data_IF_064406033979
#
_entry.id   IF_064406033979
#
_cell.length_a   1.000
_cell.length_b   1.000
_cell.length_c   1.000
_cell.angle_alpha   90.00
_cell.angle_beta   90.00
_cell.angle_gamma   90.00
#
_symmetry.space_group_name_H-M   'P 1'
#
loop_
_entity.id
_entity.type
_entity.pdbx_description
1 polymer ?
#
# COMPACT_ATOMS: atom_id res chain seq x y z
N UNK A 1 -10.04 -16.98 7.76
CA UNK A 1 -9.45 -18.06 9.06
C UNK A 1 -8.21 -18.03 9.21
N UNK A 2 -7.21 -18.24 8.05
CA UNK A 2 -5.64 -17.90 8.11
C UNK A 2 -5.06 -16.71 8.68
N UNK A 3 -5.98 -15.63 8.73
CA UNK A 3 -5.50 -14.29 9.72
C UNK A 3 -5.23 -14.43 11.16
N UNK A 4 -6.87 -15.11 11.48
CA UNK A 4 -6.74 -15.30 13.17
C UNK A 4 -6.27 -16.37 13.70
N UNK A 5 -5.74 -17.51 12.94
CA UNK A 5 -4.76 -18.59 13.22
C UNK A 5 -3.09 -18.17 13.31
N UNK A 6 -2.71 -16.92 12.20
CA UNK A 6 -1.41 -16.58 12.22
C UNK A 6 -1.32 -15.58 13.49
N UNK A 7 -2.44 -14.72 13.24
CA UNK A 7 -2.70 -14.13 14.75
C UNK A 7 -2.50 -14.17 16.44
N UNK A 8 -2.81 -16.06 16.61
CA UNK A 8 -3.25 -16.53 17.69
C UNK A 8 -2.21 -16.99 17.57
N UNK A 9 -1.37 -17.88 17.12
CA UNK A 9 0.10 -18.41 16.72
C UNK A 9 1.31 -17.07 17.25
N UNK A 10 1.08 -16.12 16.86
CA UNK A 10 2.21 -14.86 17.05
C UNK A 10 1.71 -14.64 18.82
N UNK A 11 0.42 -14.26 18.86
CA UNK A 11 0.15 -13.38 20.23
C UNK A 11 0.56 -14.87 21.40
N UNK A 12 0.30 -16.05 21.24
CA UNK A 12 0.39 -17.15 22.24
C UNK A 12 2.22 -17.29 22.39
N UNK A 13 2.99 -16.52 21.16
CA UNK A 13 4.89 -16.55 21.09
C UNK A 13 4.72 -18.44 20.67
N UNK A 14 4.20 -18.87 20.69
CA UNK A 14 4.78 -20.11 20.43
C UNK A 14 5.80 -20.56 19.10
N UNK A 15 6.81 -21.15 19.51
CA UNK A 15 8.51 -20.86 18.52
C UNK A 15 7.67 -21.90 18.10
N UNK A 16 7.41 -21.61 16.31
CA UNK A 16 7.06 -22.67 15.04
C UNK A 16 8.48 -23.55 14.88
N UNK A 17 8.62 -24.61 14.23
CA UNK A 17 9.66 -25.67 14.25
C UNK A 17 10.24 -24.96 12.66
N UNK A 18 11.40 -24.99 11.99
CA UNK A 18 11.72 -24.65 10.84
C UNK A 18 11.21 -25.02 9.62
N UNK A 19 10.88 -26.07 9.92
CA UNK A 19 9.83 -27.02 9.06
C UNK A 19 9.14 -26.20 8.38
N UNK A 20 7.73 -25.33 9.65
CA UNK A 20 6.88 -24.61 8.91
C UNK A 20 7.10 -23.42 8.29
N UNK A 21 8.21 -22.79 9.79
CA UNK A 21 8.48 -21.60 9.01
C UNK A 21 9.08 -20.90 7.42
N UNK A 22 9.75 -21.87 6.82
CA UNK A 22 10.67 -21.40 6.28
C UNK A 22 9.97 -21.56 4.82
N UNK A 23 8.83 -22.67 4.92
CA UNK A 23 7.99 -22.75 3.63
C UNK A 23 7.02 -21.44 3.83
N UNK A 24 6.71 -20.68 5.16
CA UNK A 24 5.71 -19.91 4.93
C UNK A 24 6.10 -18.41 4.67
N UNK A 25 7.41 -18.40 5.05
CA UNK A 25 8.59 -16.76 4.36
C UNK A 25 8.67 -17.36 2.86
N UNK A 26 9.07 -18.45 2.69
CA UNK A 26 9.44 -18.76 1.14
C UNK A 26 7.85 -18.15 0.21
N UNK A 27 6.41 -18.67 0.83
CA UNK A 27 5.24 -18.27 0.28
C UNK A 27 5.19 -16.61 0.50
N UNK A 28 5.37 -16.28 1.50
CA UNK A 28 4.89 -14.75 2.01
C UNK A 28 6.16 -14.05 1.44
N UNK A 29 7.65 -14.36 0.55
CA UNK A 29 8.27 -13.03 0.25
C UNK A 29 7.88 -13.13 -1.69
N UNK A 30 6.90 -14.66 -1.96
CA UNK A 30 6.57 -14.37 -3.75
C UNK A 30 5.60 -13.40 -3.48
N UNK A 31 4.55 -13.28 -2.58
CA UNK A 31 3.67 -12.86 -2.77
C UNK A 31 3.52 -10.83 -3.17
N UNK A 32 4.25 -10.07 -2.65
CA UNK A 32 5.07 -9.07 -3.60
C UNK A 32 4.98 -8.99 -4.86
N UNK A 33 6.04 -9.76 -5.52
CA UNK A 33 6.34 -9.78 -6.82
C UNK A 33 4.77 -10.37 -7.44
N UNK A 34 4.53 -11.67 -6.86
CA UNK A 34 3.04 -11.90 -7.65
C UNK A 34 1.63 -11.25 -7.80
N UNK A 35 2.15 -10.19 -6.84
CA UNK A 35 0.75 -9.12 -6.81
C UNK A 35 1.17 -8.23 -8.00
N UNK A 36 2.28 -7.76 -8.32
CA UNK A 36 2.51 -6.83 -9.03
C UNK A 36 2.81 -7.61 -10.53
N UNK A 37 3.22 -8.74 -10.59
CA UNK A 37 2.83 -9.56 -11.22
C UNK A 37 0.92 -9.22 -12.26
N UNK A 38 0.52 -9.34 -11.23
CA UNK A 38 -1.28 -9.52 -11.10
C UNK A 38 -1.72 -8.35 -11.45
N UNK A 39 -0.93 -7.06 -10.88
CA UNK A 39 -1.43 -5.52 -11.24
C UNK A 39 -1.08 -5.41 -12.70
N UNK A 40 0.19 -5.91 -13.23
CA UNK A 40 0.67 -5.77 -15.00
C UNK A 40 -0.73 -6.67 -15.74
N UNK A 41 -1.08 -7.67 -15.17
CA UNK A 41 -2.38 -8.40 -15.91
C UNK A 41 -3.65 -7.70 -15.73
N UNK A 42 -3.96 -6.64 -14.73
CA UNK A 42 -5.23 -5.83 -14.74
C UNK A 42 -4.43 -4.81 -15.72
N UNK A 43 -3.11 -4.40 -15.84
CA UNK A 43 -2.82 -3.03 -16.54
C UNK A 43 -3.48 -3.58 -17.97
N UNK A 44 -3.19 -4.93 -18.44
CA UNK A 44 -2.88 -5.34 -20.13
C UNK A 44 -5.19 -5.31 -20.38
N UNK A 45 -5.36 -5.37 -19.57
CA UNK A 45 -6.90 -5.05 -19.98
C UNK A 45 -7.79 -4.18 -20.33
N UNK A 46 -6.84 -2.71 -19.62
CA UNK A 46 -7.22 -1.43 -19.64
C UNK A 46 -7.32 -0.81 -20.79
N UNK A 47 -8.34 -0.12 -20.97
CA UNK A 47 -8.69 0.59 -22.53
C UNK A 47 -8.45 2.03 -21.86
N UNK A 48 -6.87 2.72 -22.24
CA UNK A 48 -6.59 3.34 -22.20
C UNK A 48 -6.90 4.61 -22.98
N UNK A 49 -7.81 4.76 -24.03
CA UNK A 49 -8.79 5.33 -24.90
C UNK A 49 -9.76 6.30 -24.19
N UNK A 50 -10.00 5.63 -22.43
CA UNK A 50 -11.26 6.08 -22.26
C UNK A 50 -11.09 6.36 -20.64
N UNK A 51 -9.50 7.07 -20.46
CA UNK A 51 -9.41 6.87 -18.88
C UNK A 51 -10.07 7.94 -18.33
N UNK A 52 -11.33 8.03 -16.89
CA UNK A 52 -11.85 8.90 -16.17
C UNK A 52 -10.69 9.65 -15.39
N UNK A 53 -10.08 10.37 -15.94
CA UNK A 53 -9.34 11.02 -15.70
C UNK A 53 -9.33 12.26 -14.59
N UNK A 54 -10.77 12.65 -14.48
CA UNK A 54 -11.38 13.30 -13.29
C UNK A 54 -11.80 12.66 -11.99
N UNK A 55 -12.17 10.84 -12.06
CA UNK A 55 -12.65 10.32 -11.34
C UNK A 55 -11.34 9.80 -10.85
N UNK A 56 -10.15 9.83 -10.95
CA UNK A 56 -9.21 9.36 -10.82
C UNK A 56 -8.09 10.02 -10.17
N UNK A 57 -8.44 11.19 -10.35
CA UNK A 57 -7.34 12.19 -9.73
C UNK A 57 -7.95 12.27 -7.99
N UNK A 58 -9.01 12.32 -7.84
CA UNK A 58 -9.45 12.77 -6.30
C UNK A 58 -9.09 11.20 -5.47
N UNK A 59 -8.93 10.12 -5.44
CA UNK A 59 -8.56 9.59 -4.68
C UNK A 59 -7.05 9.27 -5.37
N UNK A 60 -5.97 9.59 -5.78
CA UNK A 60 -4.59 9.74 -6.01
C UNK A 60 -4.33 11.20 -5.06
N UNK A 61 -4.66 12.03 -5.12
CA UNK A 61 -4.39 13.13 -4.55
C UNK A 61 -4.69 12.79 -3.39
N UNK A 62 -5.90 12.42 -3.09
CA UNK A 62 -6.25 11.93 -1.56
C UNK A 62 -5.24 11.02 -1.46
N UNK A 63 -4.59 10.04 -1.38
CA UNK A 63 -3.66 9.09 -1.43
C UNK A 63 -2.18 10.08 -0.64
N UNK A 64 -1.93 10.56 -1.90
CA UNK A 64 -0.55 11.80 -2.19
C UNK A 64 -0.45 12.64 -1.16
N UNK A 65 -1.22 13.28 -1.11
CA UNK A 65 -1.28 14.74 -0.53
C UNK A 65 -2.46 14.71 1.21
N UNK A 66 -3.43 14.20 1.00
CA UNK A 66 -4.10 14.38 2.59
C UNK A 66 -3.91 13.03 3.08
N UNK A 67 -3.20 11.80 2.69
CA UNK A 67 -2.95 10.92 3.74
C UNK A 67 -1.19 11.09 4.51
N UNK A 68 -0.25 12.43 4.20
CA UNK A 68 0.84 12.89 4.04
C UNK A 68 0.57 14.21 5.26
N UNK A 69 -0.61 14.73 5.21
CA UNK A 69 -0.66 16.03 5.86
C UNK A 69 -1.66 15.44 7.18
N UNK A 70 -2.57 14.33 7.04
CA UNK A 70 -3.37 13.63 8.10
C UNK A 70 -1.71 12.78 9.04
N UNK A 71 -0.82 12.18 8.30
CA UNK A 71 -0.27 11.64 9.05
C UNK A 71 1.18 12.75 10.25
N UNK A 72 1.19 14.04 9.48
CA UNK A 72 1.92 14.99 10.07
C UNK A 72 0.91 15.65 10.75
N UNK A 73 -0.11 15.89 10.79
CA UNK A 73 -1.15 16.56 12.05
C UNK A 73 -1.34 15.51 13.07
N UNK A 74 -1.49 14.07 12.70
CA UNK A 74 -1.47 12.71 14.26
C UNK A 74 -0.22 12.97 14.61
N UNK A 75 0.79 13.22 14.19
CA UNK A 75 2.70 12.84 14.57
C UNK A 75 2.33 14.47 16.09
N UNK A 76 1.58 15.62 15.00
CA UNK A 76 2.04 16.88 16.12
C UNK A 76 0.94 16.71 17.16
N UNK A 77 -0.06 16.27 16.98
CA UNK A 77 -1.16 15.76 18.26
C UNK A 77 -0.71 15.14 18.91
N UNK A 78 0.30 13.55 18.64
CA UNK A 78 1.21 12.99 19.34
C UNK A 78 2.24 13.47 20.07
N UNK A 79 2.44 14.77 20.14
CA UNK A 79 3.77 15.42 20.59
C UNK A 79 4.89 14.89 20.18
N UNK A 80 5.40 14.42 18.88
CA UNK A 80 6.21 13.77 18.13
C UNK A 80 7.42 14.57 17.36
N UNK A 81 7.60 16.09 18.11
CA UNK A 81 7.78 17.16 17.36
C UNK A 81 9.33 17.30 16.60
N UNK A 82 9.80 16.02 16.96
CA UNK A 82 11.69 15.85 16.53
C UNK A 82 12.13 14.48 16.37
N UNK A 83 11.31 13.76 16.29
CA UNK A 83 11.52 12.59 16.30
C UNK A 83 11.66 11.72 14.60
N UNK A 84 12.43 10.73 14.86
CA UNK A 84 13.02 10.22 14.14
C UNK A 84 11.51 9.31 13.49
N UNK A 85 10.43 8.80 13.88
CA UNK A 85 9.35 7.99 14.26
C UNK A 85 8.42 8.95 13.12
N UNK A 86 8.41 10.53 13.78
CA UNK A 86 7.53 11.45 13.19
C UNK A 86 7.82 11.14 11.55
N UNK A 87 9.16 11.11 11.28
CA UNK A 87 9.22 11.07 9.72
C UNK A 87 9.11 10.28 8.95
N UNK A 88 9.64 8.56 9.81
CA UNK A 88 8.84 7.60 9.30
C UNK A 88 7.55 7.38 9.10
N UNK A 89 6.49 7.93 9.52
CA UNK A 89 4.91 7.66 9.69
C UNK A 89 4.65 8.74 8.89
N UNK A 90 5.39 9.81 8.28
CA UNK A 90 5.13 10.83 6.67
C UNK A 90 5.67 9.91 5.97
N UNK A 91 6.53 9.52 5.55
CA UNK A 91 7.29 8.77 4.57
C UNK A 91 6.77 7.45 4.37
N UNK A 92 6.43 6.79 5.10
CA UNK A 92 4.96 5.62 5.03
C UNK A 92 3.95 5.95 4.51
N UNK A 93 3.49 7.05 5.17
CA UNK A 93 2.33 7.33 4.45
C UNK A 93 2.02 8.06 3.05
N UNK A 94 3.18 8.46 2.63
CA UNK A 94 3.27 8.61 1.33
C UNK A 94 3.35 7.88 0.05
N UNK A 95 3.47 6.44 0.63
CA UNK A 95 3.60 4.63 0.14
C UNK A 95 2.29 4.62 -1.45
N UNK A 96 2.74 4.36 -2.23
CA UNK A 96 1.45 3.80 -3.10
C UNK A 96 0.41 3.14 -2.45
N UNK A 97 -0.40 2.79 -3.22
CA UNK A 97 -1.80 2.40 -3.32
C UNK A 97 -1.58 0.72 -2.97
N UNK A 98 -2.09 -0.12 -1.89
CA UNK A 98 -1.86 -1.23 -1.64
C UNK A 98 -2.42 -2.07 -2.89
N UNK A 99 -1.69 -2.87 -3.52
CA UNK A 99 -2.19 -3.43 -4.31
C UNK A 99 -3.20 -4.52 -4.27
N UNK A 100 -3.45 -5.38 -3.19
CA UNK A 100 -4.42 -6.03 -2.68
C UNK A 100 -6.19 -5.34 -2.80
N UNK A 101 -5.78 -3.84 -3.47
CA UNK A 101 -7.05 -3.03 -2.85
C UNK A 101 -8.13 -4.02 -4.49
N UNK A 102 -6.96 -4.14 -5.55
CA UNK A 102 -7.25 -5.02 -6.77
C UNK A 102 -8.06 -5.94 -6.47
N UNK A 103 -7.24 -6.93 -5.75
CA UNK A 103 -7.63 -8.52 -5.34
C UNK A 103 -9.27 -7.83 -4.45
N UNK A 104 -9.29 -6.77 -3.68
CA UNK A 104 -10.75 -6.55 -3.02
C UNK A 104 -11.77 -6.09 -4.08
N UNK A 105 -11.65 -5.47 -4.48
CA UNK A 105 -12.55 -4.47 -5.67
C UNK A 105 -12.96 -5.43 -6.63
N UNK A 106 -11.92 -6.91 -7.10
CA UNK A 106 -12.59 -8.00 -7.80
C UNK A 106 -13.72 -9.19 -6.74
N UNK A 107 -13.12 -8.86 -5.58
CA UNK A 107 -13.75 -10.09 -5.05
C UNK A 107 -15.06 -9.58 -4.46
N UNK A 108 -15.32 -8.61 -4.46
CA UNK A 108 -16.34 -7.12 -4.19
C UNK A 108 -17.32 -7.27 -5.08
N UNK A 109 -16.72 -7.70 -6.47
CA UNK A 109 -17.66 -7.42 -7.71
C UNK A 109 -17.76 -5.83 -8.03
N UNK A 110 -16.62 -4.53 -7.43
CA UNK A 110 -16.78 -3.93 -8.00
C UNK A 110 -15.45 -3.72 -9.03
N UNK A 111 -14.86 -2.36 -9.58
CA UNK A 111 -14.22 -2.30 -10.70
C UNK A 111 -12.75 -2.42 -10.35
N UNK A 112 -12.37 -3.57 -10.91
CA UNK A 112 -10.76 -3.82 -10.59
C UNK A 112 -10.11 -3.17 -11.31
N UNK A 113 -10.15 -2.77 -12.67
CA UNK A 113 -9.97 -2.13 -13.34
C UNK A 113 -9.92 -0.50 -13.04
N UNK A 114 -10.27 -0.16 -12.43
CA UNK A 114 -10.42 1.23 -12.07
C UNK A 114 -9.28 1.06 -10.82
N UNK A 115 -9.76 0.21 -9.78
CA UNK A 115 -8.71 -0.26 -8.43
C UNK A 115 -7.12 -0.09 -9.52
N UNK A 116 -7.28 -1.09 -10.45
CA UNK A 116 -6.06 -0.44 -11.08
C UNK A 116 -5.39 0.56 -11.81
N UNK A 117 -5.82 0.79 -12.06
CA UNK A 117 -5.65 2.57 -12.09
C UNK A 117 -5.17 3.36 -11.30
N UNK A 118 -5.89 3.35 -10.00
CA UNK A 118 -5.87 3.91 -8.75
C UNK A 118 -4.20 3.34 -8.25
N UNK A 119 -3.73 2.26 -8.25
CA UNK A 119 -2.71 1.79 -7.90
C UNK A 119 -1.35 2.02 -8.56
N UNK A 120 -2.02 1.90 -10.44
CA UNK A 120 -0.62 2.27 -11.32
C UNK A 120 -0.21 3.54 -10.83
N UNK A 121 -1.08 4.76 -11.12
CA UNK A 121 -0.91 6.01 -11.07
C UNK A 121 0.12 6.48 -9.80
N UNK A 122 -0.59 5.94 -8.82
CA UNK A 122 -0.14 5.91 -7.32
C UNK A 122 1.49 5.45 -7.07
N UNK A 123 1.68 4.32 -7.90
CA UNK A 123 3.50 3.97 -8.26
C UNK A 123 3.97 4.67 -8.62
N UNK A 124 3.29 5.48 -10.06
CA UNK A 124 4.42 5.89 -10.47
C UNK A 124 4.70 7.26 -10.17
N UNK A 125 3.29 8.19 -9.51
CA UNK A 125 3.52 9.40 -8.78
C UNK A 125 4.61 9.30 -7.33
N UNK A 126 4.35 8.16 -6.81
CA UNK A 126 4.57 7.75 -5.18
C UNK A 126 6.67 7.96 -5.43
N UNK A 127 6.54 7.71 -7.09
CA UNK A 127 8.45 7.71 -6.83
C UNK A 127 9.06 8.80 -7.29
N UNK A 128 8.05 10.08 -7.35
CA UNK A 128 8.41 11.36 -7.24
C UNK A 128 8.04 12.28 -6.10
N UNK A 129 7.06 11.68 -5.33
CA UNK A 129 6.48 12.36 -4.03
C UNK A 129 7.14 12.04 -2.95
N UNK A 130 7.94 10.40 -2.42
CA UNK A 130 8.88 9.86 -1.57
C UNK A 130 9.86 10.91 -1.52
N UNK A 131 10.54 11.04 -2.84
CA UNK A 131 11.67 12.06 -2.39
C UNK A 131 11.34 13.34 -1.91
N UNK A 132 10.09 13.89 -2.27
CA UNK A 132 9.38 15.57 -2.20
C UNK A 132 9.53 15.41 -0.47
N UNK A 133 8.64 14.57 -0.48
CA UNK A 133 8.27 14.40 0.78
C UNK A 133 9.36 14.50 2.22
N UNK A 134 10.15 13.94 1.71
CA UNK A 134 11.79 13.19 2.31
C UNK A 134 12.43 15.01 2.28
N UNK A 135 12.64 15.69 1.39
CA UNK A 135 13.20 16.93 1.26
C UNK A 135 12.66 18.13 2.05
N UNK A 136 11.14 17.67 2.17
CA UNK A 136 10.08 19.18 3.16
C UNK A 136 10.23 18.50 4.41
N UNK A 137 11.16 17.22 4.91
CA UNK A 137 10.97 17.46 6.00
C UNK A 137 12.73 17.18 6.79
N UNK A 138 13.68 17.00 6.08
CA UNK A 138 15.13 17.16 6.33
C UNK A 138 16.02 18.79 5.37
#
# INVERSE_FOLDING_TARGET
YALALGYGVSALGIPLPDILIKPLEALGSIMTPLALILLGVFISHLHFRRLPLRDLSIPVAAKLILMPALAGAVASVLGMHDSLLRNVLIVESAMPSAVSSIIYADLFKESAEFASLIVLFTVLLSSLAIPLVIMALF
#
